data_IF_308857003314
#
_entry.id   IF_308857003314
#
_cell.length_a   1.000
_cell.length_b   1.000
_cell.length_c   1.000
_cell.angle_alpha   90.00
_cell.angle_beta   90.00
_cell.angle_gamma   90.00
#
_symmetry.space_group_name_H-M   'P 1'
#
loop_
_entity.id
_entity.type
_entity.pdbx_description
1 polymer ?
2 water ?
#
# COMPACT_ATOMS: atom_id res chain seq x y z
N UNK A 10 5.03 11.64 -21.61
CA UNK A 10 4.66 11.94 -23.03
C UNK A 10 4.99 10.77 -23.93
N UNK A 11 5.83 11.01 -24.94
CA UNK A 11 6.08 10.03 -26.01
C UNK A 11 7.10 8.95 -25.61
N UNK A 12 6.86 8.32 -24.47
CA UNK A 12 7.81 7.43 -23.83
C UNK A 12 8.09 6.11 -24.57
N UNK A 13 9.35 5.68 -24.52
CA UNK A 13 9.75 4.43 -25.15
C UNK A 13 9.00 3.28 -24.54
N UNK A 14 8.88 3.29 -23.21
CA UNK A 14 8.18 2.21 -22.50
C UNK A 14 6.72 2.13 -22.91
N UNK A 15 6.04 3.29 -23.05
CA UNK A 15 4.64 3.35 -23.48
C UNK A 15 4.52 2.81 -24.89
N UNK A 16 5.37 3.30 -25.80
CA UNK A 16 5.44 2.72 -27.14
C UNK A 16 5.76 1.21 -27.13
N UNK A 17 6.66 0.78 -26.26
CA UNK A 17 6.91 -0.64 -26.16
C UNK A 17 5.63 -1.38 -25.71
N UNK A 18 4.88 -0.75 -24.80
CA UNK A 18 3.70 -1.42 -24.26
C UNK A 18 2.65 -1.49 -25.35
N UNK A 19 2.46 -0.38 -26.04
CA UNK A 19 1.49 -0.31 -27.14
C UNK A 19 1.81 -1.27 -28.28
N UNK A 20 3.09 -1.46 -28.58
CA UNK A 20 3.52 -2.30 -29.69
C UNK A 20 3.28 -3.74 -29.33
N UNK A 21 3.69 -4.09 -28.10
CA UNK A 21 3.47 -5.42 -27.67
C UNK A 21 1.98 -5.75 -27.56
N UNK A 22 1.16 -4.81 -27.09
CA UNK A 22 -0.27 -5.06 -26.97
C UNK A 22 -0.96 -5.28 -28.33
N UNK A 23 -0.46 -4.60 -29.35
CA UNK A 23 -1.07 -4.65 -30.68
C UNK A 23 -0.97 -6.06 -31.26
N UNK A 24 -0.03 -6.87 -30.78
CA UNK A 24 0.10 -8.27 -31.20
C UNK A 24 -1.01 -9.20 -30.63
N UNK A 25 -1.75 -8.73 -29.60
CA UNK A 25 -2.80 -9.55 -28.98
C UNK A 25 -4.17 -8.91 -28.94
N UNK A 26 -4.25 -7.65 -29.35
CA UNK A 26 -5.49 -6.90 -29.30
C UNK A 26 -6.71 -7.64 -29.87
N UNK A 27 -6.58 -8.05 -31.13
CA UNK A 27 -7.69 -8.65 -31.88
C UNK A 27 -8.30 -9.85 -31.19
N UNK A 28 -7.41 -10.71 -30.68
CA UNK A 28 -7.78 -11.88 -29.87
C UNK A 28 -8.76 -11.56 -28.72
N UNK A 29 -8.54 -10.44 -28.04
CA UNK A 29 -9.40 -10.05 -26.93
C UNK A 29 -10.58 -9.23 -27.38
N UNK A 30 -10.37 -8.36 -28.35
CA UNK A 30 -11.40 -7.51 -28.85
C UNK A 30 -12.58 -8.31 -29.40
N UNK A 31 -12.26 -9.40 -30.09
CA UNK A 31 -13.26 -10.24 -30.72
C UNK A 31 -14.01 -11.01 -29.68
N UNK A 32 -13.40 -11.17 -28.50
CA UNK A 32 -14.08 -11.86 -27.41
C UNK A 32 -14.75 -10.91 -26.41
N UNK A 33 -14.60 -9.60 -26.59
CA UNK A 33 -15.15 -8.65 -25.63
C UNK A 33 -16.55 -8.27 -26.10
N UNK A 34 -17.56 -8.97 -25.59
CA UNK A 34 -18.88 -8.91 -26.21
C UNK A 34 -19.83 -7.88 -25.64
N UNK A 35 -19.57 -7.39 -24.44
CA UNK A 35 -20.50 -6.50 -23.78
C UNK A 35 -20.18 -5.07 -24.10
N UNK A 36 -21.24 -4.27 -24.18
CA UNK A 36 -21.18 -2.85 -24.51
C UNK A 36 -20.49 -1.95 -23.45
N UNK A 37 -20.54 -2.28 -22.17
CA UNK A 37 -19.98 -1.35 -21.19
C UNK A 37 -18.45 -1.27 -21.25
N UNK A 38 -17.93 -0.11 -20.88
CA UNK A 38 -16.52 0.13 -20.68
C UNK A 38 -16.21 -0.22 -19.23
N UNK A 39 -15.11 -0.92 -18.99
CA UNK A 39 -14.66 -1.23 -17.65
C UNK A 39 -13.88 -0.08 -17.04
N UNK A 40 -12.98 0.49 -17.81
CA UNK A 40 -12.04 1.51 -17.36
C UNK A 40 -12.60 2.92 -17.63
N UNK A 41 -13.40 3.43 -16.72
CA UNK A 41 -14.20 4.62 -17.02
C UNK A 41 -13.47 5.85 -16.67
N UNK A 42 -14.04 6.98 -17.08
CA UNK A 42 -13.41 8.26 -16.82
C UNK A 42 -13.37 8.51 -15.34
N UNK A 43 -14.25 7.89 -14.57
CA UNK A 43 -14.15 8.02 -13.13
C UNK A 43 -12.81 7.48 -12.61
N UNK A 44 -12.31 6.40 -13.28
CA UNK A 44 -10.97 5.88 -12.96
C UNK A 44 -9.96 6.95 -13.27
N UNK A 45 -10.11 7.57 -14.45
CA UNK A 45 -9.18 8.63 -14.86
C UNK A 45 -9.25 9.78 -13.91
N UNK A 46 -10.43 10.04 -13.36
CA UNK A 46 -10.60 11.07 -12.31
C UNK A 46 -9.81 10.78 -11.07
N UNK A 47 -9.92 9.54 -10.58
CA UNK A 47 -9.15 9.19 -9.38
C UNK A 47 -7.66 9.28 -9.62
N UNK A 48 -7.19 9.00 -10.85
CA UNK A 48 -5.74 9.15 -11.16
C UNK A 48 -5.29 10.59 -11.06
N UNK A 49 -6.19 11.50 -11.45
CA UNK A 49 -5.91 12.93 -11.42
C UNK A 49 -5.80 13.47 -10.05
N UNK A 50 -6.45 12.86 -9.07
CA UNK A 50 -6.63 13.51 -7.76
C UNK A 50 -5.60 13.15 -6.74
N UNK A 51 -5.85 13.48 -5.47
CA UNK A 51 -4.84 13.30 -4.44
C UNK A 51 -4.53 11.82 -4.13
N UNK A 52 -5.37 10.89 -4.53
CA UNK A 52 -5.00 9.48 -4.37
C UNK A 52 -4.62 8.82 -5.70
N UNK A 53 -4.23 9.65 -6.66
CA UNK A 53 -3.78 9.17 -7.96
C UNK A 53 -2.73 8.05 -7.88
N UNK A 54 -1.75 8.21 -7.00
CA UNK A 54 -0.66 7.25 -6.87
C UNK A 54 -1.19 5.87 -6.49
N UNK A 55 -2.08 5.85 -5.49
CA UNK A 55 -2.70 4.63 -5.01
C UNK A 55 -3.60 4.02 -6.06
N UNK A 56 -4.27 4.85 -6.84
CA UNK A 56 -5.18 4.34 -7.83
C UNK A 56 -4.39 3.60 -8.90
N UNK A 57 -3.36 4.25 -9.40
CA UNK A 57 -2.58 3.73 -10.46
C UNK A 57 -1.80 2.52 -9.98
N UNK A 58 -1.20 2.63 -8.80
CA UNK A 58 -0.49 1.49 -8.25
C UNK A 58 -1.40 0.29 -8.20
N UNK A 59 -2.64 0.49 -7.77
CA UNK A 59 -3.60 -0.66 -7.63
C UNK A 59 -4.03 -1.25 -8.99
N UNK A 60 -4.19 -0.38 -9.96
CA UNK A 60 -4.53 -0.80 -11.30
C UNK A 60 -3.35 -1.56 -11.92
N UNK A 61 -2.13 -1.10 -11.72
CA UNK A 61 -0.99 -1.82 -12.27
C UNK A 61 -0.94 -3.23 -11.71
N UNK A 62 -1.13 -3.32 -10.40
CA UNK A 62 -1.16 -4.57 -9.69
C UNK A 62 -2.26 -5.49 -10.17
N UNK A 63 -3.45 -4.95 -10.34
CA UNK A 63 -4.56 -5.68 -10.88
C UNK A 63 -4.28 -6.29 -12.25
N UNK A 64 -3.74 -5.49 -13.16
CA UNK A 64 -3.29 -6.09 -14.46
C UNK A 64 -2.17 -7.15 -14.28
N UNK A 65 -1.19 -6.89 -13.45
CA UNK A 65 -0.06 -7.78 -13.37
C UNK A 65 -0.37 -9.07 -12.67
N UNK A 66 -1.22 -9.00 -11.67
CA UNK A 66 -1.42 -10.15 -10.82
C UNK A 66 -2.75 -10.83 -11.07
N UNK A 67 -3.77 -10.10 -11.51
CA UNK A 67 -5.03 -10.71 -11.85
C UNK A 67 -5.27 -10.83 -13.35
N UNK A 68 -5.39 -9.72 -14.07
CA UNK A 68 -5.87 -9.79 -15.45
C UNK A 68 -4.94 -10.61 -16.35
N UNK A 69 -3.66 -10.26 -16.37
CA UNK A 69 -2.75 -10.86 -17.35
C UNK A 69 -2.47 -12.35 -17.09
N UNK A 70 -2.33 -12.75 -15.80
CA UNK A 70 -2.11 -14.21 -15.56
C UNK A 70 -3.35 -14.99 -15.87
N UNK A 71 -4.52 -14.37 -15.75
CA UNK A 71 -5.75 -15.05 -16.15
C UNK A 71 -5.82 -15.10 -17.70
N UNK A 72 -5.52 -13.97 -18.35
CA UNK A 72 -5.53 -13.85 -19.84
C UNK A 72 -4.56 -14.86 -20.51
N UNK A 73 -3.37 -14.97 -19.95
CA UNK A 73 -2.37 -15.97 -20.28
C UNK A 73 -3.01 -17.33 -20.49
N UNK A 74 -3.86 -17.73 -19.55
CA UNK A 74 -4.46 -19.07 -19.58
C UNK A 74 -5.72 -19.21 -20.44
N UNK A 75 -6.41 -18.10 -20.74
CA UNK A 75 -7.43 -18.09 -21.80
C UNK A 75 -6.83 -18.20 -23.19
N UNK A 76 -5.53 -18.33 -23.32
CA UNK A 76 -4.98 -18.99 -24.52
C UNK A 76 -3.48 -19.03 -24.64
N UNK A 77 -2.91 -20.25 -24.78
CA UNK A 77 -1.48 -20.46 -24.96
C UNK A 77 -0.91 -19.78 -26.18
N UNK A 78 -1.73 -19.57 -27.22
CA UNK A 78 -1.21 -18.94 -28.44
C UNK A 78 -0.77 -17.50 -28.17
N UNK A 79 -1.20 -16.91 -27.05
CA UNK A 79 -0.78 -15.53 -26.72
C UNK A 79 0.04 -15.42 -25.42
N UNK A 80 0.32 -16.56 -24.79
CA UNK A 80 1.07 -16.64 -23.52
C UNK A 80 2.37 -15.84 -23.61
N UNK A 81 3.15 -16.05 -24.67
CA UNK A 81 4.46 -15.39 -24.79
C UNK A 81 4.31 -13.89 -25.01
N UNK A 82 3.24 -13.48 -25.68
CA UNK A 82 2.97 -12.06 -25.82
C UNK A 82 2.47 -11.42 -24.52
N UNK A 83 1.70 -12.17 -23.72
CA UNK A 83 1.24 -11.66 -22.47
C UNK A 83 2.37 -11.63 -21.42
N UNK A 84 3.27 -12.61 -21.43
CA UNK A 84 4.49 -12.53 -20.63
C UNK A 84 5.30 -11.31 -20.94
N UNK A 85 5.52 -11.05 -22.22
CA UNK A 85 6.25 -9.88 -22.67
C UNK A 85 5.59 -8.54 -22.28
N UNK A 86 4.27 -8.46 -22.45
CA UNK A 86 3.52 -7.31 -21.97
C UNK A 86 3.68 -7.11 -20.45
N UNK A 87 3.62 -8.20 -19.73
CA UNK A 87 3.78 -8.23 -18.27
C UNK A 87 5.13 -7.71 -17.78
N UNK A 88 6.17 -8.19 -18.45
CA UNK A 88 7.53 -7.70 -18.24
C UNK A 88 7.62 -6.20 -18.51
N UNK A 89 7.08 -5.77 -19.63
CA UNK A 89 7.15 -4.36 -19.94
C UNK A 89 6.38 -3.53 -18.95
N UNK A 90 5.24 -4.00 -18.49
CA UNK A 90 4.44 -3.24 -17.51
C UNK A 90 5.16 -3.16 -16.16
N UNK A 91 5.78 -4.26 -15.76
CA UNK A 91 6.51 -4.34 -14.54
C UNK A 91 7.70 -3.38 -14.55
N UNK A 92 8.36 -3.33 -15.69
CA UNK A 92 9.44 -2.41 -15.93
C UNK A 92 8.96 -0.96 -15.87
N UNK A 93 7.81 -0.67 -16.46
CA UNK A 93 7.22 0.66 -16.37
C UNK A 93 7.00 1.06 -14.91
N UNK A 94 6.44 0.12 -14.16
CA UNK A 94 6.08 0.30 -12.80
C UNK A 94 7.32 0.63 -11.94
N UNK A 95 8.38 -0.14 -12.15
CA UNK A 95 9.60 0.03 -11.38
C UNK A 95 10.18 1.43 -11.68
N UNK A 96 10.10 1.83 -12.95
CA UNK A 96 10.54 3.13 -13.36
C UNK A 96 9.72 4.27 -12.74
N UNK A 97 8.38 4.15 -12.77
CA UNK A 97 7.52 5.15 -12.17
C UNK A 97 7.78 5.24 -10.66
N UNK A 98 8.16 4.12 -10.09
CA UNK A 98 8.38 4.00 -8.69
C UNK A 98 9.51 4.93 -8.24
N UNK A 99 10.49 5.10 -9.09
CA UNK A 99 11.72 5.77 -8.76
C UNK A 99 11.63 7.26 -9.06
N UNK A 100 10.56 7.68 -9.71
CA UNK A 100 10.26 9.10 -9.84
C UNK A 100 9.21 9.61 -8.84
N UNK A 101 9.66 10.51 -7.97
CA UNK A 101 8.85 11.02 -6.86
C UNK A 101 7.53 11.63 -7.31
N UNK A 102 7.48 12.17 -8.52
CA UNK A 102 6.23 12.70 -9.08
C UNK A 102 5.22 11.60 -9.52
N UNK A 103 5.71 10.36 -9.74
CA UNK A 103 4.86 9.35 -10.36
C UNK A 103 4.28 8.31 -9.42
N UNK A 104 5.06 7.33 -8.98
CA UNK A 104 4.56 6.28 -8.09
C UNK A 104 5.35 6.17 -6.80
N UNK A 105 5.56 7.32 -6.14
CA UNK A 105 6.36 7.25 -4.93
C UNK A 105 5.73 6.39 -3.83
N UNK A 106 4.39 6.25 -3.85
CA UNK A 106 3.64 5.47 -2.84
C UNK A 106 3.93 3.98 -2.81
N UNK A 107 4.58 3.45 -3.85
CA UNK A 107 4.91 2.04 -3.87
C UNK A 107 6.20 1.75 -3.18
N UNK A 108 6.94 2.77 -2.79
CA UNK A 108 8.21 2.48 -2.14
C UNK A 108 7.98 2.13 -0.68
N UNK A 109 8.60 1.04 -0.24
CA UNK A 109 8.56 0.63 1.14
C UNK A 109 9.81 1.07 1.91
N UNK A 110 9.64 1.22 3.21
CA UNK A 110 10.67 1.76 4.08
C UNK A 110 11.69 0.67 4.38
N UNK A 111 12.98 0.92 4.21
CA UNK A 111 13.95 -0.12 4.65
C UNK A 111 14.04 -0.14 6.18
N UNK A 112 13.80 0.99 6.82
CA UNK A 112 13.89 1.01 8.28
C UNK A 112 12.78 0.07 8.83
N UNK A 113 11.61 0.08 8.20
CA UNK A 113 10.53 -0.81 8.66
C UNK A 113 10.89 -2.28 8.45
N UNK A 114 11.48 -2.59 7.30
CA UNK A 114 11.92 -3.96 7.00
C UNK A 114 13.00 -4.41 7.97
N UNK A 115 13.87 -3.49 8.38
CA UNK A 115 14.90 -3.81 9.38
C UNK A 115 14.23 -4.08 10.74
N UNK A 116 13.24 -3.24 11.06
CA UNK A 116 12.47 -3.53 12.28
C UNK A 116 11.84 -4.93 12.27
N UNK A 117 11.20 -5.27 11.15
CA UNK A 117 10.49 -6.56 11.05
C UNK A 117 11.45 -7.77 11.20
N UNK A 118 12.62 -7.62 10.60
CA UNK A 118 13.60 -8.69 10.60
C UNK A 118 14.28 -8.84 11.95
N UNK A 119 14.55 -7.72 12.63
CA UNK A 119 15.04 -7.80 13.97
C UNK A 119 14.02 -8.43 14.88
N UNK A 120 12.77 -8.01 14.75
CA UNK A 120 11.71 -8.56 15.57
C UNK A 120 11.58 -10.10 15.43
N UNK A 121 11.52 -10.53 14.17
CA UNK A 121 11.57 -11.96 13.80
C UNK A 121 12.74 -12.71 14.45
N UNK A 122 13.94 -12.15 14.37
CA UNK A 122 15.09 -12.83 14.98
C UNK A 122 14.99 -12.93 16.48
N UNK A 123 14.29 -12.00 17.11
CA UNK A 123 14.15 -12.00 18.58
C UNK A 123 13.12 -12.94 19.12
N UNK A 124 12.16 -13.30 18.27
CA UNK A 124 11.07 -14.17 18.69
C UNK A 124 10.33 -13.61 19.88
N UNK A 125 10.17 -14.41 20.96
CA UNK A 125 9.36 -14.00 22.11
C UNK A 125 9.88 -12.69 22.68
N UNK A 126 11.21 -12.55 22.71
CA UNK A 126 11.81 -11.32 23.12
C UNK A 126 11.45 -10.13 22.23
N UNK A 127 11.28 -10.35 20.93
CA UNK A 127 10.86 -9.28 19.99
C UNK A 127 9.48 -8.77 20.39
N UNK A 128 8.60 -9.68 20.83
CA UNK A 128 7.27 -9.29 21.28
C UNK A 128 7.39 -8.38 22.50
N UNK A 129 8.21 -8.80 23.48
CA UNK A 129 8.37 -8.01 24.70
C UNK A 129 9.04 -6.69 24.37
N UNK A 130 10.01 -6.69 23.44
CA UNK A 130 10.70 -5.46 23.12
C UNK A 130 9.79 -4.49 22.36
N UNK A 131 9.10 -4.99 21.34
CA UNK A 131 8.28 -4.16 20.45
C UNK A 131 7.21 -3.47 21.29
N UNK A 132 6.58 -4.26 22.15
CA UNK A 132 5.58 -3.71 23.07
C UNK A 132 6.18 -2.71 24.10
N UNK A 133 7.34 -3.01 24.64
CA UNK A 133 7.99 -2.12 25.58
C UNK A 133 8.27 -0.78 24.92
N UNK A 134 8.61 -0.82 23.63
CA UNK A 134 8.96 0.36 22.87
C UNK A 134 7.75 1.03 22.17
N UNK A 135 6.55 0.65 22.54
CA UNK A 135 5.37 1.23 21.96
C UNK A 135 5.30 2.76 22.23
N UNK A 136 5.82 3.20 23.39
CA UNK A 136 5.97 4.64 23.71
C UNK A 136 6.87 5.35 22.73
N UNK A 137 7.98 4.71 22.36
CA UNK A 137 8.81 5.25 21.28
C UNK A 137 7.94 5.46 20.02
N UNK A 138 7.14 4.46 19.72
CA UNK A 138 6.31 4.48 18.53
C UNK A 138 5.35 5.64 18.57
N UNK A 139 4.66 5.80 19.69
CA UNK A 139 3.73 6.90 19.82
C UNK A 139 4.43 8.25 19.61
N UNK A 140 5.64 8.37 20.18
CA UNK A 140 6.43 9.57 20.02
C UNK A 140 6.75 9.86 18.57
N UNK A 141 7.14 8.83 17.81
CA UNK A 141 7.31 8.98 16.38
C UNK A 141 6.04 9.32 15.58
N UNK A 142 4.90 8.74 15.94
CA UNK A 142 3.65 9.15 15.30
C UNK A 142 3.43 10.66 15.53
N UNK A 143 3.61 11.12 16.77
CA UNK A 143 3.44 12.50 17.12
C UNK A 143 4.37 13.42 16.33
N UNK A 144 5.63 13.02 16.27
CA UNK A 144 6.61 13.69 15.43
C UNK A 144 6.23 13.72 13.95
N UNK A 145 5.74 12.59 13.43
CA UNK A 145 5.31 12.54 12.06
C UNK A 145 4.23 13.64 11.83
N UNK A 146 3.25 13.70 12.72
CA UNK A 146 2.17 14.66 12.60
C UNK A 146 2.71 16.08 12.63
N UNK A 147 3.69 16.33 13.52
CA UNK A 147 4.32 17.64 13.66
C UNK A 147 5.06 18.06 12.40
N UNK A 148 5.80 17.11 11.86
CA UNK A 148 6.58 17.40 10.69
C UNK A 148 5.66 17.64 9.48
N UNK A 149 4.48 17.04 9.50
CA UNK A 149 3.60 17.15 8.33
C UNK A 149 2.86 18.47 8.30
N UNK A 150 3.03 19.27 9.35
CA UNK A 150 2.42 20.57 9.49
C UNK A 150 3.48 21.70 9.57
N UNK A 151 4.19 21.96 8.47
CA UNK A 151 5.23 23.01 8.45
C UNK A 151 5.08 24.00 7.28
N UNK B 10 -6.19 19.57 16.81
CA UNK B 10 -5.79 19.32 18.22
C UNK B 10 -5.98 17.86 18.55
N UNK B 11 -5.01 17.05 18.12
CA UNK B 11 -5.05 15.57 18.22
C UNK B 11 -4.33 14.99 19.43
N UNK B 12 -3.67 15.87 20.20
CA UNK B 12 -2.89 15.43 21.37
C UNK B 12 -3.76 14.82 22.47
N UNK B 13 -5.08 14.95 22.36
CA UNK B 13 -6.00 14.21 23.23
C UNK B 13 -6.13 12.75 22.81
N UNK B 14 -6.08 12.46 21.52
CA UNK B 14 -6.10 11.06 21.03
C UNK B 14 -4.76 10.34 21.31
N UNK B 15 -3.66 11.06 21.15
CA UNK B 15 -2.34 10.60 21.59
C UNK B 15 -2.31 10.45 23.11
N UNK B 16 -2.95 11.38 23.82
CA UNK B 16 -2.96 11.30 25.28
C UNK B 16 -3.57 9.97 25.70
N UNK B 17 -4.69 9.67 25.05
CA UNK B 17 -5.43 8.43 25.22
C UNK B 17 -4.61 7.17 24.98
N UNK B 18 -3.94 7.14 23.83
CA UNK B 18 -3.09 6.04 23.46
C UNK B 18 -1.98 5.90 24.49
N UNK B 19 -1.38 7.02 24.88
CA UNK B 19 -0.32 6.96 25.86
C UNK B 19 -0.81 6.46 27.21
N UNK B 20 -2.03 6.87 27.55
CA UNK B 20 -2.64 6.47 28.80
C UNK B 20 -2.99 5.00 28.77
N UNK B 21 -3.61 4.56 27.69
CA UNK B 21 -3.85 3.13 27.51
C UNK B 21 -2.55 2.32 27.60
N UNK B 22 -1.53 2.80 26.91
CA UNK B 22 -0.26 2.07 26.92
C UNK B 22 0.48 2.04 28.27
N UNK B 23 0.47 3.15 29.00
CA UNK B 23 1.14 3.23 30.29
C UNK B 23 0.71 2.18 31.28
N UNK B 24 -0.53 1.77 31.20
CA UNK B 24 -1.00 0.71 32.06
C UNK B 24 -0.57 -0.69 31.74
N UNK B 25 -0.06 -0.96 30.53
CA UNK B 25 0.47 -2.29 30.20
C UNK B 25 1.96 -2.30 29.93
N UNK B 26 2.57 -1.13 29.85
CA UNK B 26 4.00 -1.02 29.53
C UNK B 26 4.84 -1.95 30.38
N UNK B 27 4.61 -1.88 31.68
CA UNK B 27 5.50 -2.52 32.64
C UNK B 27 5.48 -4.04 32.55
N UNK B 28 4.30 -4.61 32.26
CA UNK B 28 4.16 -6.02 31.94
C UNK B 28 5.19 -6.48 30.89
N UNK B 29 5.43 -5.65 29.89
CA UNK B 29 6.45 -5.98 28.86
C UNK B 29 7.80 -5.51 29.20
N UNK B 30 7.87 -4.36 29.88
CA UNK B 30 9.17 -3.82 30.21
C UNK B 30 10.00 -4.78 31.07
N UNK B 31 9.37 -5.41 32.04
CA UNK B 31 10.10 -6.32 32.92
C UNK B 31 10.51 -7.61 32.22
N UNK B 32 9.82 -7.95 31.13
CA UNK B 32 10.14 -9.12 30.34
C UNK B 32 11.06 -8.88 29.18
N UNK B 33 11.45 -7.62 28.95
CA UNK B 33 12.27 -7.19 27.80
C UNK B 33 13.73 -7.19 28.27
N UNK B 34 14.40 -8.34 28.16
CA UNK B 34 15.71 -8.52 28.79
C UNK B 34 16.84 -8.01 27.94
N UNK B 35 16.67 -8.01 26.63
CA UNK B 35 17.77 -7.65 25.76
C UNK B 35 18.12 -6.17 25.75
N UNK B 36 19.39 -5.92 25.46
CA UNK B 36 19.99 -4.61 25.54
C UNK B 36 19.48 -3.68 24.45
N UNK B 37 19.59 -4.10 23.20
CA UNK B 37 19.40 -3.17 22.08
C UNK B 37 17.97 -2.55 21.88
N UNK B 38 17.86 -1.63 20.94
CA UNK B 38 16.65 -0.88 20.68
C UNK B 38 16.13 -1.32 19.34
N UNK B 39 14.84 -1.60 19.25
CA UNK B 39 14.24 -1.99 18.00
C UNK B 39 13.88 -0.79 17.13
N UNK B 40 13.17 0.17 17.71
CA UNK B 40 12.68 1.35 17.00
C UNK B 40 13.68 2.46 17.22
N UNK B 41 14.45 2.78 16.18
CA UNK B 41 15.54 3.72 16.31
C UNK B 41 15.30 4.90 15.41
N UNK B 42 16.21 5.85 15.49
CA UNK B 42 16.09 7.07 14.73
C UNK B 42 15.95 6.87 13.22
N UNK B 43 16.48 5.77 12.67
CA UNK B 43 16.35 5.51 11.24
C UNK B 43 14.88 5.42 10.89
N UNK B 44 14.07 4.92 11.82
CA UNK B 44 12.67 4.83 11.51
C UNK B 44 12.06 6.19 11.44
N UNK B 45 12.34 7.02 12.42
CA UNK B 45 11.79 8.35 12.44
C UNK B 45 12.25 9.12 11.21
N UNK B 46 13.50 8.85 10.79
CA UNK B 46 14.05 9.44 9.56
C UNK B 46 13.12 9.10 8.40
N UNK B 47 12.81 7.81 8.26
CA UNK B 47 11.93 7.38 7.18
C UNK B 47 10.58 8.04 7.32
N UNK B 48 10.08 8.24 8.54
CA UNK B 48 8.77 8.85 8.69
C UNK B 48 8.82 10.26 8.16
N UNK B 49 9.98 10.87 8.23
CA UNK B 49 10.10 12.28 7.85
C UNK B 49 10.35 12.56 6.38
N UNK B 50 10.73 11.54 5.62
CA UNK B 50 11.00 11.73 4.20
C UNK B 50 9.80 11.51 3.31
N UNK B 51 10.06 11.45 2.01
CA UNK B 51 9.02 11.33 0.98
C UNK B 51 8.13 10.09 1.14
N UNK B 52 8.69 8.98 1.63
CA UNK B 52 7.92 7.77 1.85
C UNK B 52 7.32 7.67 3.29
N UNK B 53 7.19 8.78 3.98
CA UNK B 53 6.78 8.75 5.37
C UNK B 53 5.41 8.17 5.66
N UNK B 54 4.45 8.51 4.81
CA UNK B 54 3.10 7.94 4.92
C UNK B 54 3.15 6.41 4.89
N UNK B 55 3.97 5.87 4.00
CA UNK B 55 4.10 4.43 3.79
C UNK B 55 4.77 3.79 4.99
N UNK B 56 5.84 4.41 5.46
CA UNK B 56 6.54 3.86 6.63
C UNK B 56 5.62 3.83 7.86
N UNK B 57 4.87 4.92 8.08
CA UNK B 57 3.97 4.97 9.23
C UNK B 57 2.85 3.95 9.07
N UNK B 58 2.32 3.83 7.83
CA UNK B 58 1.30 2.88 7.54
C UNK B 58 1.75 1.50 7.92
N UNK B 59 2.92 1.12 7.45
CA UNK B 59 3.44 -0.23 7.63
C UNK B 59 3.73 -0.50 9.10
N UNK B 60 4.16 0.52 9.84
CA UNK B 60 4.42 0.38 11.27
C UNK B 60 3.14 0.15 12.04
N UNK B 61 2.10 0.91 11.72
CA UNK B 61 0.83 0.75 12.42
C UNK B 61 0.35 -0.65 12.10
N UNK B 62 0.46 -1.05 10.83
CA UNK B 62 0.09 -2.41 10.43
C UNK B 62 0.86 -3.48 11.17
N UNK B 63 2.18 -3.29 11.28
CA UNK B 63 3.07 -4.22 11.96
C UNK B 63 2.62 -4.43 13.40
N UNK B 64 2.24 -3.32 14.05
CA UNK B 64 1.80 -3.42 15.44
C UNK B 64 0.47 -4.16 15.52
N UNK B 65 -0.47 -3.76 14.67
CA UNK B 65 -1.83 -4.34 14.68
C UNK B 65 -1.92 -5.82 14.29
N UNK B 66 -1.03 -6.25 13.43
CA UNK B 66 -1.10 -7.55 12.77
C UNK B 66 -0.07 -8.52 13.29
N UNK B 67 1.09 -8.02 13.68
CA UNK B 67 2.18 -8.89 14.08
C UNK B 67 2.44 -8.78 15.58
N UNK B 68 2.62 -7.55 16.10
CA UNK B 68 3.07 -7.42 17.45
C UNK B 68 1.94 -7.65 18.44
N UNK B 69 0.86 -6.91 18.30
CA UNK B 69 -0.23 -6.96 19.29
C UNK B 69 -0.97 -8.28 19.41
N UNK B 70 -1.17 -9.00 18.31
CA UNK B 70 -1.78 -10.30 18.44
C UNK B 70 -0.85 -11.27 19.23
N UNK B 71 0.44 -11.19 18.98
CA UNK B 71 1.40 -11.95 19.79
C UNK B 71 1.37 -11.49 21.26
N UNK B 72 1.21 -10.20 21.50
CA UNK B 72 1.21 -9.70 22.88
C UNK B 72 -0.03 -10.19 23.59
N UNK B 73 -1.15 -10.19 22.87
CA UNK B 73 -2.38 -10.78 23.36
C UNK B 73 -2.17 -12.27 23.69
N UNK B 74 -1.48 -12.98 22.80
CA UNK B 74 -1.24 -14.40 23.02
C UNK B 74 -0.33 -14.64 24.24
N UNK B 75 0.68 -13.79 24.41
CA UNK B 75 1.61 -13.91 25.52
C UNK B 75 1.05 -13.36 26.82
N UNK B 76 0.05 -12.47 26.74
CA UNK B 76 -0.43 -11.77 27.92
C UNK B 76 -1.92 -11.85 28.00
N UNK B 77 -2.45 -13.08 28.03
CA UNK B 77 -3.90 -13.22 28.09
C UNK B 77 -4.49 -12.53 29.34
N UNK B 78 -3.74 -12.48 30.42
CA UNK B 78 -4.21 -11.82 31.63
C UNK B 78 -4.45 -10.29 31.52
N UNK B 79 -3.95 -9.66 30.46
CA UNK B 79 -4.20 -8.21 30.21
C UNK B 79 -4.75 -8.00 28.79
N UNK B 80 -5.41 -9.02 28.27
CA UNK B 80 -5.79 -9.09 26.88
C UNK B 80 -6.80 -8.02 26.57
N UNK B 81 -7.58 -7.68 27.59
CA UNK B 81 -8.55 -6.61 27.49
C UNK B 81 -7.88 -5.27 27.38
N UNK B 82 -6.82 -5.08 28.15
CA UNK B 82 -6.11 -3.84 28.09
C UNK B 82 -5.42 -3.72 26.73
N UNK B 83 -4.94 -4.84 26.19
CA UNK B 83 -4.33 -4.80 24.85
C UNK B 83 -5.36 -4.53 23.75
N UNK B 84 -6.56 -5.07 23.90
CA UNK B 84 -7.63 -4.85 22.92
C UNK B 84 -7.99 -3.42 22.89
N UNK B 85 -8.02 -2.83 24.08
CA UNK B 85 -8.28 -1.44 24.23
C UNK B 85 -7.25 -0.59 23.53
N UNK B 86 -5.97 -0.90 23.76
CA UNK B 86 -4.89 -0.20 23.12
C UNK B 86 -4.96 -0.35 21.60
N UNK B 87 -5.30 -1.56 21.14
CA UNK B 87 -5.36 -1.82 19.69
C UNK B 87 -6.49 -1.01 19.02
N UNK B 88 -7.60 -0.85 19.71
CA UNK B 88 -8.78 -0.15 19.17
C UNK B 88 -8.51 1.33 19.15
N UNK B 89 -7.82 1.82 20.16
CA UNK B 89 -7.37 3.24 20.13
C UNK B 89 -6.34 3.54 19.00
N UNK B 90 -5.45 2.59 18.76
CA UNK B 90 -4.52 2.73 17.65
C UNK B 90 -5.34 2.68 16.34
N UNK B 91 -6.25 1.72 16.22
CA UNK B 91 -7.14 1.66 15.04
C UNK B 91 -7.96 2.92 14.82
N UNK B 92 -8.46 3.49 15.91
CA UNK B 92 -9.16 4.75 15.86
C UNK B 92 -8.26 5.83 15.38
N UNK B 93 -7.10 5.95 15.99
CA UNK B 93 -6.12 6.94 15.54
C UNK B 93 -5.83 6.79 14.03
N UNK B 94 -5.56 5.56 13.59
CA UNK B 94 -5.31 5.29 12.14
C UNK B 94 -6.38 5.92 11.24
N UNK B 95 -7.64 5.74 11.64
CA UNK B 95 -8.81 6.11 10.83
C UNK B 95 -8.90 7.62 10.76
N UNK B 96 -8.63 8.28 11.88
CA UNK B 96 -8.56 9.71 11.92
C UNK B 96 -7.45 10.26 11.04
N UNK B 97 -6.26 9.66 11.12
CA UNK B 97 -5.14 10.11 10.28
C UNK B 97 -5.43 9.93 8.81
N UNK B 98 -6.15 8.87 8.51
CA UNK B 98 -6.50 8.56 7.15
C UNK B 98 -7.44 9.65 6.55
N UNK B 99 -8.30 10.25 7.37
CA UNK B 99 -9.21 11.31 6.93
C UNK B 99 -8.50 12.63 6.67
N UNK B 100 -7.31 12.84 7.26
CA UNK B 100 -6.56 14.08 7.06
C UNK B 100 -5.51 13.89 5.96
N UNK B 101 -5.66 14.64 4.87
CA UNK B 101 -4.90 14.43 3.62
C UNK B 101 -3.37 14.58 3.75
N UNK B 102 -2.89 15.23 4.80
CA UNK B 102 -1.44 15.33 4.98
C UNK B 102 -0.90 14.32 5.98
N UNK B 103 -1.75 13.41 6.45
CA UNK B 103 -1.28 12.39 7.41
C UNK B 103 -1.14 11.05 6.83
N UNK B 104 -2.23 10.30 6.64
CA UNK B 104 -2.20 8.95 6.07
C UNK B 104 -3.03 8.87 4.78
N UNK B 105 -2.82 9.83 3.83
CA UNK B 105 -3.62 9.76 2.58
C UNK B 105 -3.39 8.45 1.86
N UNK B 106 -2.21 7.85 2.07
CA UNK B 106 -1.79 6.67 1.34
C UNK B 106 -2.54 5.42 1.75
N UNK B 107 -3.39 5.48 2.77
CA UNK B 107 -4.17 4.33 3.08
C UNK B 107 -5.53 4.38 2.44
N UNK B 108 -5.88 5.48 1.82
CA UNK B 108 -7.18 5.57 1.15
C UNK B 108 -7.16 4.86 -0.19
N UNK B 109 -8.23 4.14 -0.47
CA UNK B 109 -8.36 3.42 -1.75
C UNK B 109 -9.20 4.17 -2.78
N UNK B 110 -8.86 4.02 -4.04
CA UNK B 110 -9.68 4.58 -5.09
C UNK B 110 -10.99 3.79 -5.17
N UNK B 111 -12.09 4.50 -4.98
CA UNK B 111 -13.42 4.04 -5.30
C UNK B 111 -13.58 3.64 -6.78
N UNK B 112 -12.98 4.39 -7.68
CA UNK B 112 -13.07 4.02 -9.11
C UNK B 112 -12.38 2.65 -9.30
N UNK B 113 -11.28 2.41 -8.62
CA UNK B 113 -10.58 1.11 -8.81
C UNK B 113 -11.41 -0.03 -8.19
N UNK B 114 -11.94 0.20 -7.00
CA UNK B 114 -12.86 -0.74 -6.42
C UNK B 114 -14.04 -1.07 -7.35
N UNK B 115 -14.64 -0.07 -7.97
CA UNK B 115 -15.69 -0.38 -8.94
C UNK B 115 -15.17 -1.23 -10.14
N UNK B 116 -13.95 -0.97 -10.60
CA UNK B 116 -13.38 -1.72 -11.76
C UNK B 116 -13.26 -3.16 -11.32
N UNK B 117 -12.69 -3.38 -10.13
CA UNK B 117 -12.47 -4.75 -9.67
C UNK B 117 -13.79 -5.47 -9.45
N UNK B 118 -14.80 -4.71 -9.07
CA UNK B 118 -16.07 -5.29 -8.79
C UNK B 118 -16.79 -5.66 -10.09
N UNK B 119 -16.82 -4.77 -11.07
CA UNK B 119 -17.33 -5.10 -12.36
C UNK B 119 -16.58 -6.29 -12.92
N UNK B 120 -15.27 -6.29 -12.80
CA UNK B 120 -14.46 -7.33 -13.40
C UNK B 120 -14.86 -8.70 -12.85
N UNK B 121 -15.08 -8.79 -11.54
CA UNK B 121 -15.50 -10.05 -10.93
C UNK B 121 -16.93 -10.40 -11.33
N UNK B 122 -17.80 -9.42 -11.35
CA UNK B 122 -19.13 -9.67 -11.84
C UNK B 122 -19.13 -10.17 -13.29
N UNK B 123 -18.14 -9.79 -14.10
CA UNK B 123 -18.14 -10.28 -15.50
C UNK B 123 -17.61 -11.68 -15.76
N UNK B 124 -16.88 -12.26 -14.82
CA UNK B 124 -16.22 -13.54 -15.04
C UNK B 124 -15.28 -13.55 -16.26
N UNK B 125 -15.41 -14.52 -17.17
CA UNK B 125 -14.49 -14.60 -18.29
C UNK B 125 -14.60 -13.44 -19.24
N UNK B 126 -15.79 -12.86 -19.33
CA UNK B 126 -15.94 -11.64 -20.07
C UNK B 126 -15.08 -10.49 -19.48
N UNK B 127 -14.86 -10.52 -18.17
CA UNK B 127 -14.04 -9.52 -17.49
C UNK B 127 -12.58 -9.56 -17.95
N UNK B 128 -12.03 -10.76 -18.05
CA UNK B 128 -10.69 -10.94 -18.55
C UNK B 128 -10.59 -10.44 -19.97
N UNK B 129 -11.55 -10.77 -20.81
CA UNK B 129 -11.54 -10.31 -22.18
C UNK B 129 -11.73 -8.83 -22.27
N UNK B 130 -12.63 -8.29 -21.46
CA UNK B 130 -12.87 -6.87 -21.54
C UNK B 130 -11.63 -6.13 -20.99
N UNK B 131 -11.13 -6.55 -19.83
CA UNK B 131 -9.99 -5.85 -19.28
C UNK B 131 -8.77 -5.85 -20.23
N UNK B 132 -8.53 -6.96 -20.91
CA UNK B 132 -7.39 -7.03 -21.78
C UNK B 132 -7.65 -6.22 -23.02
N UNK B 133 -8.87 -6.26 -23.53
CA UNK B 133 -9.21 -5.47 -24.70
C UNK B 133 -8.98 -4.00 -24.47
N UNK B 134 -9.26 -3.55 -23.25
CA UNK B 134 -9.13 -2.16 -22.84
C UNK B 134 -7.74 -1.80 -22.29
N UNK B 135 -6.80 -2.71 -22.40
CA UNK B 135 -5.41 -2.40 -22.04
C UNK B 135 -4.84 -1.16 -22.76
N UNK B 136 -5.26 -0.92 -24.00
CA UNK B 136 -4.95 0.35 -24.68
C UNK B 136 -5.46 1.57 -23.94
N UNK B 137 -6.70 1.49 -23.45
CA UNK B 137 -7.23 2.56 -22.61
C UNK B 137 -6.36 2.74 -21.36
N UNK B 138 -5.88 1.64 -20.79
CA UNK B 138 -5.15 1.71 -19.55
C UNK B 138 -3.84 2.44 -19.82
N UNK B 139 -3.20 2.11 -20.94
CA UNK B 139 -1.94 2.72 -21.33
C UNK B 139 -2.19 4.26 -21.50
N UNK B 140 -3.29 4.64 -22.15
CA UNK B 140 -3.68 6.05 -22.28
C UNK B 140 -3.86 6.73 -20.94
N UNK B 141 -4.53 6.04 -20.01
CA UNK B 141 -4.70 6.57 -18.66
C UNK B 141 -3.36 6.79 -17.93
N UNK B 142 -2.41 5.85 -18.14
CA UNK B 142 -1.08 6.01 -17.59
C UNK B 142 -0.39 7.24 -18.16
N UNK B 143 -0.52 7.41 -19.49
CA UNK B 143 0.06 8.54 -20.21
C UNK B 143 -0.52 9.90 -19.77
N UNK B 144 -1.83 9.96 -19.52
CA UNK B 144 -2.50 11.16 -19.01
C UNK B 144 -2.00 11.50 -17.62
N UNK B 145 -1.89 10.45 -16.80
CA UNK B 145 -1.46 10.58 -15.42
C UNK B 145 -0.05 11.23 -15.39
N UNK B 146 0.84 10.68 -16.18
CA UNK B 146 2.19 11.14 -16.22
C UNK B 146 2.25 12.60 -16.66
N UNK B 147 1.51 12.93 -17.71
CA UNK B 147 1.41 14.33 -18.20
C UNK B 147 0.89 15.27 -17.14
N UNK B 148 -0.16 14.84 -16.47
CA UNK B 148 -0.78 15.64 -15.42
C UNK B 148 0.23 15.93 -14.33
N UNK B 149 0.95 14.90 -13.88
CA UNK B 149 1.98 15.06 -12.88
C UNK B 149 3.17 15.85 -13.44
N UNK B 150 3.34 15.84 -14.75
CA UNK B 150 4.26 16.73 -15.47
C UNK B 150 5.70 16.23 -15.33
#
# INVERSE_FOLDING_TARGET
>A
DNNCTHFPVGQSHMLLELRTAFSQVKTFFQTKDQLDNILLTDSLMQDFKGYLGCQALSEMIQFYLVEVMPQAEKHGPEIKEHLNSLGEKLKTLRMRLRRCHRFLPCENKSKAVEQVKSDFNKLQDQGVYKAMNEFDIFINYIEAYMMIKMKSLEHHHHHHHH
>B
DNNCTHFPVGQSHMLLELRTAFSQVKTFFQTKDQLDNILLTDSLMQDFKGYLGCQALSEMIQFYLVEVMPQAEKHGPEIKEHLNSLGEKLKTLRMRLRRCHRFLPCENKSKAVEQVKSDFNKLQDQGVYKAMNEFDIFINYIEAYMMIKMKSLEHHHHHHHH
#
